data_IF_225936278372
#
_entry.id   IF_225936278372
#
_cell.length_a   1.000
_cell.length_b   1.000
_cell.length_c   1.000
_cell.angle_alpha   90.00
_cell.angle_beta   90.00
_cell.angle_gamma   90.00
#
_symmetry.space_group_name_H-M   'P 1'
#
loop_
_entity.id
_entity.type
_entity.pdbx_description
1 polymer ?
#
# COMPACT_ATOMS: atom_id res chain seq x y z
N UNK A 1 -5.58 4.00 6.76
CA UNK A 1 -6.80 5.11 6.02
C UNK A 1 -8.08 4.56 6.43
N UNK A 2 -8.53 4.12 7.32
CA UNK A 2 -10.12 3.67 8.13
C UNK A 2 -9.73 5.63 8.60
N UNK A 3 -9.58 6.63 8.85
CA UNK A 3 -9.75 7.74 9.07
C UNK A 3 -9.24 8.92 8.49
N UNK A 4 -9.30 8.24 6.90
CA UNK A 4 -8.97 9.02 6.06
C UNK A 4 -9.82 9.63 4.86
N UNK A 5 -9.58 10.33 4.06
CA UNK A 5 -11.11 10.76 3.52
C UNK A 5 -10.61 9.78 2.00
N UNK A 6 -11.26 8.85 1.64
CA UNK A 6 -10.79 7.77 0.36
C UNK A 6 -10.91 8.91 -1.12
N UNK A 7 -11.65 9.75 -1.35
CA UNK A 7 -11.38 11.11 -2.28
C UNK A 7 -9.88 11.06 -2.38
N UNK A 8 -9.18 11.12 -1.67
CA UNK A 8 -8.01 11.82 -1.15
C UNK A 8 -6.48 10.63 -1.03
N UNK A 9 -7.45 9.67 -0.27
CA UNK A 9 -6.01 8.52 0.00
C UNK A 9 -6.66 7.35 -0.94
N UNK A 10 -5.97 6.75 -1.48
CA UNK A 10 -6.09 5.91 -2.12
C UNK A 10 -5.18 4.79 -1.95
N UNK A 11 -5.48 3.28 -1.74
CA UNK A 11 -4.48 2.02 -1.69
C UNK A 11 -4.58 1.39 -3.15
N UNK A 12 -3.41 1.23 -3.74
CA UNK A 12 -3.30 0.42 -4.63
C UNK A 12 -2.67 -1.06 -4.56
N UNK A 13 -2.95 -1.97 -4.83
CA UNK A 13 -2.58 -3.38 -4.25
C UNK A 13 -3.18 -4.29 -5.75
N UNK A 14 -1.93 -4.07 -6.37
CA UNK A 14 -2.25 -4.71 -8.02
C UNK A 14 -1.93 -6.43 -7.75
N UNK A 15 -2.90 -6.86 -8.60
CA UNK A 15 -2.76 -8.24 -8.46
C UNK A 15 -1.63 -8.80 -9.63
N UNK A 16 -1.19 -9.85 -9.87
CA UNK A 16 -0.17 -10.81 -10.94
C UNK A 16 -0.66 -10.06 -11.77
N UNK A 17 0.45 -9.47 -13.11
CA UNK A 17 0.57 -9.23 -14.11
C UNK A 17 -0.76 -9.69 -15.40
N UNK A 18 -1.55 -9.22 -16.12
CA UNK A 18 -2.07 -10.14 -16.88
C UNK A 18 -1.08 -9.64 -18.28
N UNK A 19 -1.40 -11.11 -19.21
CA UNK A 19 -0.39 -11.47 -20.31
C UNK A 19 -0.14 -10.25 -20.82
N UNK A 20 -1.08 -8.96 -21.35
CA UNK A 20 -0.80 -7.59 -21.83
C UNK A 20 0.30 -6.94 -21.21
N UNK A 21 0.00 -7.13 -19.74
CA UNK A 21 1.29 -6.03 -18.52
C UNK A 21 1.98 -6.76 -18.53
N UNK A 22 2.23 -8.34 -18.63
CA UNK A 22 3.92 -8.92 -18.91
C UNK A 22 4.71 -8.50 -19.82
N UNK A 23 4.02 -8.17 -21.16
CA UNK A 23 4.59 -7.76 -22.35
C UNK A 23 5.10 -6.03 -22.70
N UNK A 24 4.25 -5.33 -21.50
CA UNK A 24 4.05 -3.88 -21.37
C UNK A 24 5.89 -3.46 -20.92
N UNK A 25 6.44 -2.28 -20.99
CA UNK A 25 7.62 -1.63 -19.86
C UNK A 25 7.70 -2.12 -18.21
N UNK A 26 8.07 -2.96 -17.55
CA UNK A 26 7.67 -3.27 -16.19
C UNK A 26 6.54 -1.91 -15.12
N UNK A 27 7.43 -0.86 -15.32
CA UNK A 27 6.75 0.34 -14.84
C UNK A 27 5.40 0.91 -15.18
N UNK A 28 5.29 0.54 -16.07
CA UNK A 28 3.67 1.43 -17.13
C UNK A 28 2.61 1.25 -16.10
N UNK A 29 2.06 -0.11 -15.42
CA UNK A 29 1.25 -0.71 -14.95
C UNK A 29 0.65 -0.21 -13.51
N UNK A 30 2.05 0.88 -12.96
CA UNK A 30 2.54 1.48 -11.74
C UNK A 30 2.30 3.12 -12.15
N UNK A 31 2.29 3.08 -12.89
CA UNK A 31 2.67 4.50 -13.24
C UNK A 31 1.16 5.19 -13.73
N UNK A 32 0.38 4.85 -14.06
CA UNK A 32 -0.91 4.55 -14.06
C UNK A 32 -1.68 4.92 -12.65
N UNK A 33 -1.07 4.45 -11.39
CA UNK A 33 -1.91 4.66 -10.37
C UNK A 33 -0.94 5.52 -9.75
N UNK A 34 0.21 6.45 -10.19
CA UNK A 34 0.52 8.29 -9.15
C UNK A 34 -0.63 8.46 -8.80
N UNK A 35 -0.03 9.47 -8.01
CA UNK A 35 -1.30 10.90 -7.25
C UNK A 35 -0.95 11.89 -8.16
N UNK A 36 -1.99 12.66 -8.45
CA UNK A 36 -2.22 13.81 -8.86
C UNK A 36 -1.98 14.52 -7.20
N UNK A 37 -2.08 16.11 -7.71
CA UNK A 37 -1.99 17.06 -7.03
C UNK A 37 -2.96 17.12 -5.85
N UNK A 38 -2.36 17.20 -4.56
CA UNK A 38 -3.06 16.61 -3.33
C UNK A 38 -3.40 15.46 -2.90
N UNK A 39 -3.32 14.43 -3.50
CA UNK A 39 -3.52 12.80 -3.46
C UNK A 39 -2.23 12.33 -2.95
N UNK A 40 -2.80 11.27 -2.13
CA UNK A 40 -1.56 10.53 -1.14
C UNK A 40 -1.97 8.86 -1.74
N UNK A 41 -0.99 8.26 -2.30
CA UNK A 41 -1.32 6.85 -2.75
C UNK A 41 -0.23 5.77 -2.02
N UNK A 42 -0.93 4.91 -1.35
CA UNK A 42 -0.29 4.10 -0.95
C UNK A 42 -0.34 2.47 -1.63
N UNK A 43 1.09 1.81 -2.07
CA UNK A 43 1.09 0.81 -2.68
C UNK A 43 1.13 -0.17 -1.62
N UNK A 44 0.36 -1.28 -1.53
CA UNK A 44 0.36 -2.45 -0.98
C UNK A 44 1.19 -3.44 -1.76
N UNK A 45 2.38 -3.41 -1.69
CA UNK A 45 3.21 -4.44 -2.72
C UNK A 45 3.37 -3.04 -4.11
N UNK A 46 4.68 -2.96 -4.51
CA UNK A 46 4.69 -2.12 -5.82
C UNK A 46 5.73 -2.32 -7.09
N UNK A 47 6.08 -1.60 -7.76
CA UNK A 47 7.49 -2.56 -8.28
C UNK A 47 8.65 -3.04 -7.75
N UNK A 48 8.63 -2.67 -6.28
CA UNK A 48 9.65 -3.62 -5.68
C UNK A 48 9.55 -4.93 -5.61
N UNK A 49 8.37 -5.42 -6.48
CA UNK A 49 7.97 -7.38 -6.56
C UNK A 49 8.66 -8.06 -7.29
N UNK A 50 9.96 -7.17 -8.78
CA UNK A 50 10.64 -7.71 -9.85
C UNK A 50 11.47 -7.90 -8.76
N UNK A 51 12.21 -6.96 -7.97
CA UNK A 51 13.63 -7.39 -7.05
C UNK A 51 13.25 -8.42 -5.83
N UNK A 52 12.41 -8.67 -5.31
CA UNK A 52 11.65 -9.39 -4.30
C UNK A 52 10.98 -10.52 -4.98
N UNK A 53 9.74 -10.85 -4.72
CA UNK A 53 8.98 -12.01 -5.11
C UNK A 53 9.55 -12.57 -6.14
N UNK A 54 9.34 -11.99 -7.47
CA UNK A 54 9.30 -12.44 -8.93
C UNK A 54 11.32 -12.77 -8.47
N UNK A 55 12.02 -12.22 -8.15
CA UNK A 55 13.45 -12.74 -8.04
C UNK A 55 13.93 -13.98 -7.50
N UNK A 56 13.24 -14.35 -6.23
CA UNK A 56 12.73 -14.94 -5.35
C UNK A 56 12.03 -16.76 -5.84
N UNK A 57 11.11 -16.46 -6.64
CA UNK A 57 10.19 -16.90 -6.88
C UNK A 57 10.61 -17.76 -8.35
N UNK A 58 11.44 -16.92 -9.36
CA UNK A 58 11.79 -17.39 -10.77
C UNK A 58 11.05 -16.85 -11.81
N UNK A 59 10.03 -15.51 -11.09
CA UNK A 59 8.90 -15.23 -11.89
C UNK A 59 9.48 -14.21 -13.01
N UNK A 60 10.89 -13.83 -12.70
CA UNK A 60 11.72 -12.85 -13.87
C UNK A 60 12.69 -13.38 -13.96
N UNK A 61 13.99 -13.07 -15.43
CA UNK A 61 14.65 -13.59 -15.46
C UNK A 61 15.80 -12.52 -15.04
N UNK A 62 17.43 -13.25 -15.05
CA UNK A 62 18.07 -12.48 -14.80
C UNK A 62 18.54 -11.39 -15.10
N UNK A 63 18.13 -11.24 -16.22
CA UNK A 63 18.28 -9.94 -17.43
C UNK A 63 17.40 -8.59 -16.92
N UNK A 64 15.82 -9.65 -16.52
CA UNK A 64 14.87 -8.57 -16.07
C UNK A 64 14.89 -7.59 -14.77
N UNK A 65 15.72 -8.51 -14.21
CA UNK A 65 16.10 -8.18 -12.44
C UNK A 65 16.98 -7.80 -12.77
N UNK A 66 18.61 -7.37 -13.11
CA UNK A 66 19.32 -6.43 -13.36
C UNK A 66 18.64 -5.51 -13.95
N UNK A 67 17.63 -5.53 -15.07
CA UNK A 67 17.18 -3.78 -15.81
C UNK A 67 16.66 -2.83 -14.60
N UNK A 68 15.87 -4.15 -14.11
CA UNK A 68 14.84 -3.26 -12.86
C UNK A 68 15.66 -2.51 -11.86
N UNK A 69 16.89 -2.86 -11.72
CA UNK A 69 17.66 -2.87 -10.35
C UNK A 69 19.00 -1.03 -10.93
N UNK A 70 18.88 -1.35 -12.18
CA UNK A 70 19.35 -0.40 -12.81
C UNK A 70 18.32 0.87 -13.00
N UNK A 71 17.28 0.54 -13.94
CA UNK A 71 15.86 1.76 -13.98
C UNK A 71 15.36 2.25 -12.90
N UNK A 72 15.20 1.26 -11.26
CA UNK A 72 14.77 1.69 -10.52
C UNK A 72 15.00 3.29 -10.11
N UNK A 73 15.93 3.16 -9.60
CA UNK A 73 16.89 4.54 -9.10
C UNK A 73 16.47 5.56 -9.90
N UNK A 74 16.72 5.67 -11.29
CA UNK A 74 16.29 6.88 -11.96
C UNK A 74 14.90 7.24 -12.10
N UNK A 75 13.88 5.96 -11.67
CA UNK A 75 12.66 5.70 -12.11
C UNK A 75 12.08 6.67 -10.96
N UNK A 76 12.33 6.53 -9.41
CA UNK A 76 12.21 7.38 -8.27
C UNK A 76 12.83 8.73 -8.30
N UNK A 77 13.84 8.40 -9.18
CA UNK A 77 14.74 10.42 -9.17
C UNK A 77 13.26 10.96 -10.17
N UNK A 78 13.40 10.64 -11.26
CA UNK A 78 12.32 11.41 -12.15
C UNK A 78 10.90 11.66 -11.30
N UNK A 79 10.56 10.63 -10.42
CA UNK A 79 9.11 11.25 -9.42
C UNK A 79 9.33 12.30 -8.71
N UNK A 80 10.53 12.17 -7.81
CA UNK A 80 11.31 13.05 -6.60
C UNK A 80 11.15 14.54 -7.45
N UNK A 81 12.31 14.58 -8.87
CA UNK A 81 12.12 15.93 -9.37
C UNK A 81 10.77 15.84 -9.91
N UNK A 82 10.03 15.28 -10.37
CA UNK A 82 8.56 16.15 -10.27
C UNK A 82 8.27 16.67 -9.42
N UNK A 83 8.23 16.98 -7.89
CA UNK A 83 7.80 17.25 -7.16
C UNK A 83 6.99 16.32 -6.08
N UNK A 84 6.97 14.95 -6.25
CA UNK A 84 6.38 13.69 -5.59
C UNK A 84 7.36 13.48 -4.49
N UNK A 85 6.37 13.39 -3.19
CA UNK A 85 7.71 12.75 -2.21
C UNK A 85 7.53 11.07 -2.35
N UNK A 86 8.07 10.71 -2.49
CA UNK A 86 7.70 9.35 -2.56
C UNK A 86 8.72 8.59 -1.05
N UNK A 87 7.94 8.13 -0.29
CA UNK A 87 7.85 6.82 0.99
C UNK A 87 7.96 5.60 0.82
N UNK A 88 9.31 5.12 1.37
CA UNK A 88 9.54 3.73 1.18
C UNK A 88 9.97 3.03 2.09
N UNK A 89 8.96 2.18 2.45
CA UNK A 89 9.04 1.12 3.92
C UNK A 89 8.90 -0.19 3.74
N UNK A 90 10.08 -0.82 4.68
CA UNK A 90 10.49 -2.25 4.88
C UNK A 90 10.23 -2.15 5.67
N UNK A 91 9.11 -3.43 6.05
CA UNK A 91 8.43 -3.65 7.61
C UNK A 91 9.28 -5.39 7.69
N UNK A 92 9.98 -5.04 9.20
CA UNK A 92 10.84 -5.86 8.96
C UNK A 92 10.32 -7.07 10.38
N UNK A 93 9.88 -8.53 10.01
CA UNK A 93 9.33 -9.24 10.63
C UNK A 93 10.66 -10.21 11.47
N UNK A 94 10.88 -10.26 12.53
CA UNK A 94 12.11 -11.84 13.11
C UNK A 94 10.97 -12.98 12.48
N UNK A 95 12.10 -13.96 12.03
CA UNK A 95 12.16 -15.22 11.88
C UNK A 95 10.96 -15.88 12.49
N UNK A 96 10.86 -16.17 14.07
CA UNK A 96 10.38 -16.16 15.04
C UNK A 96 9.09 -16.15 15.12
N UNK A 97 8.71 -14.45 14.79
CA UNK A 97 7.81 -14.02 14.81
C UNK A 97 6.82 -14.21 13.78
N UNK A 98 7.31 -14.46 12.45
CA UNK A 98 6.85 -14.74 10.99
C UNK A 98 5.95 -16.28 11.38
N UNK A 99 7.11 -16.99 11.72
CA UNK A 99 6.19 -18.30 12.30
C UNK A 99 5.46 -18.43 13.27
N UNK A 100 5.73 -17.74 14.43
CA UNK A 100 4.52 -17.60 15.24
C UNK A 100 3.08 -17.13 14.82
N UNK A 101 3.22 -16.07 13.89
CA UNK A 101 2.13 -15.95 12.74
C UNK A 101 1.78 -16.59 11.79
N UNK A 102 1.92 -17.35 11.16
CA UNK A 102 1.88 -18.75 10.42
C UNK A 102 1.06 -19.89 11.26
N UNK A 103 1.30 -19.94 12.22
CA UNK A 103 0.80 -20.92 13.18
C UNK A 103 -0.47 -20.57 14.00
N UNK A 104 -0.58 -19.53 14.26
CA UNK A 104 -1.76 -18.53 14.92
C UNK A 104 -2.80 -18.75 13.92
N UNK A 105 -2.33 -18.15 12.34
CA UNK A 105 -3.22 -18.04 11.57
C UNK A 105 -3.83 -18.99 10.56
N UNK A 106 -3.12 -20.54 10.94
CA UNK A 106 -3.67 -21.71 10.85
C UNK A 106 -4.24 -22.03 12.18
N UNK A 107 -4.02 -21.99 13.35
CA UNK A 107 -5.47 -22.23 13.81
C UNK A 107 -6.99 -21.67 13.85
N UNK A 108 -6.38 -20.06 13.49
CA UNK A 108 -7.95 -19.46 13.61
C UNK A 108 -8.68 -19.03 12.23
N UNK A 109 -9.59 -20.29 12.38
CA UNK A 109 -10.66 -20.30 11.03
C UNK A 109 -10.77 -18.91 10.09
N UNK A 110 -11.11 -17.84 10.91
CA UNK A 110 -11.05 -16.32 10.12
C UNK A 110 -9.96 -15.72 9.40
N UNK A 111 -9.12 -16.32 9.37
CA UNK A 111 -7.60 -16.21 9.14
C UNK A 111 -7.07 -16.47 8.17
N UNK A 112 -7.40 -18.39 8.15
CA UNK A 112 -6.76 -18.77 6.86
C UNK A 112 -6.99 -18.45 5.61
N UNK A 113 -7.71 -17.68 5.08
CA UNK A 113 -7.81 -17.18 4.11
C UNK A 113 -6.48 -15.99 3.47
N UNK A 114 -6.02 -15.63 4.09
CA UNK A 114 -4.56 -14.91 4.44
C UNK A 114 -3.22 -16.15 4.07
N UNK A 115 -3.43 -17.66 3.92
CA UNK A 115 -2.43 -18.61 4.22
C UNK A 115 -2.27 -18.92 2.63
N UNK A 116 -1.55 -18.57 1.89
CA UNK A 116 -2.02 -18.87 0.28
C UNK A 116 -0.18 -20.16 0.46
N UNK A 117 -0.36 -20.83 -1.03
CA UNK A 117 0.76 -21.44 -1.08
C UNK A 117 1.84 -20.94 -1.71
N UNK A 118 2.00 -19.65 -1.45
CA UNK A 118 3.37 -18.66 -2.14
C UNK A 118 3.86 -18.38 -0.61
N UNK A 119 3.04 -18.00 0.38
CA UNK A 119 3.22 -17.49 2.20
C UNK A 119 3.90 -18.43 2.45
N UNK A 120 3.84 -20.06 1.86
CA UNK A 120 4.78 -21.58 2.22
C UNK A 120 5.60 -21.00 1.95
N UNK A 121 6.09 -21.06 0.75
CA UNK A 121 7.15 -20.90 0.27
C UNK A 121 7.93 -19.87 0.35
N UNK A 122 7.44 -18.77 0.62
CA UNK A 122 7.78 -17.76 1.10
C UNK A 122 8.35 -17.69 2.58
N UNK A 123 8.36 -18.42 3.58
CA UNK A 123 8.58 -18.92 4.50
C UNK A 123 9.81 -19.89 4.64
N UNK A 124 10.06 -21.00 3.58
CA UNK A 124 10.98 -21.76 3.23
C UNK A 124 11.71 -21.16 2.62
N UNK A 125 11.68 -19.94 1.57
CA UNK A 125 13.02 -19.37 1.07
C UNK A 125 13.20 -18.04 2.16
N UNK A 126 13.22 -17.85 2.96
CA UNK A 126 13.44 -16.91 3.93
C UNK A 126 14.30 -16.25 3.46
N UNK A 127 15.87 -17.27 4.07
CA UNK A 127 17.11 -16.53 3.32
C UNK A 127 17.47 -15.66 2.14
N UNK A 128 16.67 -16.66 1.00
CA UNK A 128 16.72 -15.72 -0.42
C UNK A 128 15.90 -14.20 -0.49
N UNK A 129 14.71 -14.51 0.48
CA UNK A 129 14.36 -13.34 0.48
C UNK A 129 14.99 -12.05 1.00
N UNK A 130 15.84 -12.64 2.17
CA UNK A 130 16.65 -11.60 3.23
C UNK A 130 17.74 -11.25 2.02
N UNK A 131 18.42 -11.98 1.13
CA UNK A 131 19.18 -11.78 0.24
C UNK A 131 18.58 -10.52 -1.10
N UNK A 132 17.86 -10.91 -1.49
CA UNK A 132 16.80 -10.00 -2.48
C UNK A 132 16.39 -8.90 -1.85
N UNK A 133 16.23 -8.71 -0.48
CA UNK A 133 15.97 -7.45 0.65
C UNK A 133 17.64 -6.65 0.02
N UNK A 134 18.63 -7.23 0.86
CA UNK A 134 19.71 -6.52 0.93
C UNK A 134 20.33 -6.18 -0.37
N UNK A 135 19.96 -6.98 -1.46
CA UNK A 135 20.58 -6.46 -3.22
C UNK A 135 19.20 -5.29 -3.24
N UNK A 136 18.26 -5.41 -3.00
CA UNK A 136 17.45 -4.05 -3.51
C UNK A 136 17.80 -2.89 -2.91
N UNK A 137 18.34 -2.91 -1.49
CA UNK A 137 18.63 -2.32 -0.79
C UNK A 137 20.03 -1.26 -1.38
N UNK A 138 20.54 -2.51 -1.62
CA UNK A 138 22.22 -1.51 -1.88
C UNK A 138 21.80 -0.68 -3.37
N UNK A 139 21.38 -1.55 -3.95
CA UNK A 139 20.88 -0.61 -5.57
C UNK A 139 20.02 0.58 -5.55
N UNK A 140 18.77 0.54 -4.71
CA UNK A 140 17.71 1.51 -4.48
C UNK A 140 17.35 2.23 -3.52
N UNK A 141 18.39 2.29 -2.33
CA UNK A 141 18.32 3.24 -1.40
C UNK A 141 19.25 4.06 -2.00
N UNK A 142 18.73 5.15 -2.48
CA UNK A 142 18.96 6.65 -2.65
C UNK A 142 18.87 7.72 -1.67
N UNK A 143 19.79 8.91 -1.46
CA UNK A 143 19.65 10.17 -0.69
C UNK A 143 18.02 10.74 -1.04
N UNK A 144 17.82 10.39 -2.37
CA UNK A 144 16.30 11.36 -2.85
C UNK A 144 15.30 10.19 -2.33
N UNK A 145 15.00 9.42 -1.89
CA UNK A 145 14.06 8.72 -1.93
C UNK A 145 15.15 7.05 -0.94
N UNK A 146 15.31 7.94 0.35
CA UNK A 146 15.51 6.53 1.19
C UNK A 146 14.53 5.48 1.41
N UNK A 147 15.28 4.22 1.99
CA UNK A 147 14.43 3.34 2.79
C UNK A 147 14.48 3.44 3.89
N UNK A 148 12.77 3.39 4.73
CA UNK A 148 12.83 3.30 5.93
C UNK A 148 12.56 1.79 6.44
N UNK A 149 13.74 1.33 7.39
CA UNK A 149 13.13 -0.12 8.02
C UNK A 149 11.98 -0.08 8.89
N UNK A 150 10.96 -0.75 9.39
CA UNK A 150 9.99 -0.51 10.11
C UNK A 150 10.09 -1.76 11.22
N UNK A 151 10.55 -1.87 12.14
CA UNK A 151 10.67 -3.51 13.27
C UNK A 151 9.04 -3.58 13.22
N UNK A 152 8.66 -4.64 13.29
CA UNK A 152 6.78 -5.12 12.96
C UNK A 152 6.92 -6.27 13.34
N UNK A 153 7.52 -6.45 14.81
CA UNK A 153 7.27 -7.89 15.83
C UNK A 153 5.88 -7.34 16.27
N UNK A 154 6.03 -6.11 17.53
CA UNK A 154 5.21 -5.47 17.15
C UNK A 154 3.89 -4.69 16.35
N UNK A 155 3.12 -5.40 16.25
CA UNK A 155 2.26 -4.47 15.17
C UNK A 155 1.63 -3.38 15.82
N UNK A 156 1.35 -2.75 16.97
CA UNK A 156 0.86 -1.98 17.40
C UNK A 156 1.97 -0.99 16.87
N UNK A 157 3.07 -1.01 17.87
CA UNK A 157 4.08 -0.07 18.04
C UNK A 157 4.56 0.07 16.35
N UNK A 158 4.57 -0.48 15.37
CA UNK A 158 4.82 -0.80 14.07
C UNK A 158 4.08 0.40 13.37
N UNK A 159 2.65 0.16 13.86
CA UNK A 159 1.82 1.22 12.97
C UNK A 159 1.97 2.15 13.74
N UNK A 160 2.13 2.65 14.71
CA UNK A 160 2.36 4.27 15.38
C UNK A 160 3.34 4.47 14.94
N UNK A 161 4.73 4.31 14.97
CA UNK A 161 6.00 4.97 14.04
C UNK A 161 5.51 4.75 12.86
N UNK A 162 5.05 3.70 11.72
CA UNK A 162 5.27 4.28 10.55
C UNK A 162 4.26 5.58 10.12
N UNK A 163 3.56 5.84 11.14
CA UNK A 163 2.43 6.92 10.99
C UNK A 163 3.59 8.09 11.69
N UNK A 164 3.61 7.75 12.73
CA UNK A 164 4.35 9.23 13.70
C UNK A 164 4.91 9.66 12.38
N UNK A 165 6.80 8.72 11.60
CA UNK A 165 7.09 9.01 10.56
C UNK A 165 6.67 9.68 9.44
N UNK A 166 5.71 8.89 9.34
CA UNK A 166 5.00 9.40 7.64
C UNK A 166 4.36 11.43 8.03
N UNK A 167 3.89 11.58 9.22
CA UNK A 167 3.31 12.82 9.58
C UNK A 167 4.74 13.44 9.38
N UNK A 168 5.95 13.41 10.22
CA UNK A 168 7.27 13.75 10.15
C UNK A 168 7.29 14.40 8.99
N UNK A 169 6.73 13.56 7.81
CA UNK A 169 7.22 13.42 6.61
C UNK A 169 7.25 15.65 5.88
N UNK A 170 6.15 15.69 6.57
CA UNK A 170 5.45 16.90 5.69
C UNK A 170 4.90 17.94 6.75
N UNK A 171 5.25 18.95 6.36
CA UNK A 171 4.67 20.27 7.45
C UNK A 171 3.35 20.05 7.22
N UNK A 172 2.43 19.77 8.34
CA UNK A 172 0.55 20.44 8.47
C UNK A 172 0.28 20.46 9.90
N UNK A 173 -0.92 21.43 9.46
CA UNK A 173 -1.47 22.04 10.66
C UNK A 173 -2.91 21.03 11.02
N UNK A 174 -3.03 21.85 12.08
CA UNK A 174 -4.74 21.30 12.63
C UNK A 174 -5.74 21.73 11.66
N UNK A 175 -6.26 20.85 11.10
CA UNK A 175 -7.65 22.01 10.58
C UNK A 175 -8.63 21.01 11.03
N UNK A 176 -8.39 20.75 12.39
CA UNK A 176 -10.10 20.61 13.13
C UNK A 176 -10.99 21.93 12.53
N UNK A 177 -12.27 21.80 11.80
CA UNK A 177 -13.14 23.03 11.83
C UNK A 177 -13.88 23.02 13.14
N UNK A 178 -14.30 24.15 13.56
CA UNK A 178 -14.90 24.23 14.99
C UNK A 178 -16.48 23.88 14.56
N UNK A 179 -16.91 23.24 15.61
CA UNK A 179 -18.69 22.85 15.68
C UNK A 179 -19.57 23.41 15.08
N UNK A 180 -20.20 23.16 14.05
CA UNK A 180 -21.11 23.99 13.17
C UNK A 180 -22.69 23.67 13.81
N UNK A 181 -23.07 24.75 14.39
CA UNK A 181 -23.95 25.17 14.45
C UNK A 181 -25.45 24.85 13.00
N UNK A 182 -26.28 24.07 13.36
CA UNK A 182 -27.00 23.23 12.00
C UNK A 182 -28.38 24.37 11.98
N UNK A 183 -28.01 24.96 10.54
CA UNK A 183 -29.12 26.14 10.42
C UNK A 183 -30.60 25.55 10.68
N UNK A 184 -31.38 26.44 11.03
CA UNK A 184 -32.95 26.18 11.05
C UNK A 184 -33.15 26.27 9.55
N UNK A 185 -34.39 25.25 9.25
CA UNK A 185 -34.74 24.81 8.40
C UNK A 185 -35.68 26.45 7.83
N UNK A 186 -35.54 26.56 6.49
CA UNK A 186 -36.24 27.52 5.72
C UNK A 186 -37.33 27.42 5.52
N UNK A 187 -38.50 28.04 5.83
CA UNK A 187 -40.27 27.55 5.42
C UNK A 187 -40.28 27.64 4.25
N UNK A 188 -40.19 26.80 2.97
CA UNK A 188 -40.72 27.07 1.99
C UNK A 188 -41.84 26.30 1.82
N UNK A 189 -42.84 26.68 1.19
CA UNK A 189 -44.06 26.27 0.83
C UNK A 189 -44.13 25.39 -0.17
N UNK A 190 -43.82 24.03 0.32
CA UNK A 190 -43.51 22.61 -0.34
C UNK A 190 -44.18 21.83 -0.05
N UNK A 191 -45.25 20.99 -1.28
CA UNK A 191 -46.15 20.06 -0.83
C UNK A 191 -45.38 18.69 -1.50
N UNK A 192 -44.73 17.86 -0.35
CA UNK A 192 -44.10 16.73 -1.09
C UNK A 192 -45.42 15.72 -1.76
N UNK A 193 -44.93 14.84 -2.63
CA UNK A 193 -46.20 14.19 -3.26
C UNK A 193 -46.71 12.63 -1.80
N UNK A 194 -47.60 11.94 -1.87
CA UNK A 194 -47.58 11.13 -1.04
C UNK A 194 -46.83 10.27 -1.05
N UNK A 195 -46.74 9.69 0.33
CA UNK A 195 -45.81 8.77 0.30
C UNK A 195 -46.23 7.38 -0.34
N UNK A 196 -47.68 6.87 -0.92
CA UNK A 196 -47.46 5.53 -1.22
C UNK A 196 -47.39 5.19 -2.81
N UNK A 197 -47.29 6.86 -3.51
CA UNK A 197 -46.42 6.51 -4.86
C UNK A 197 -44.85 6.34 -4.61
N UNK A 198 -44.59 6.44 -3.44
CA UNK A 198 -43.33 5.97 -3.05
C UNK A 198 -42.85 4.59 -3.57
N UNK A 199 -41.77 4.08 -3.93
CA UNK A 199 -41.34 3.16 -3.96
C UNK A 199 -40.32 2.59 -2.63
N UNK A 200 -40.75 2.08 -1.57
CA UNK A 200 -39.58 1.79 -0.38
C UNK A 200 -38.87 0.69 -0.45
N UNK A 201 -37.53 0.90 0.05
CA UNK A 201 -36.98 -0.25 -0.03
C UNK A 201 -37.76 -1.14 1.47
N UNK A 202 -37.99 -2.41 1.35
CA UNK A 202 -38.77 -3.00 2.41
C UNK A 202 -37.09 -3.47 3.44
N UNK A 203 -38.40 -2.75 4.66
CA UNK A 203 -38.23 -2.84 6.03
C UNK A 203 -37.71 -4.13 6.53
N UNK A 204 -36.52 -4.74 6.83
CA UNK A 204 -36.22 -5.92 7.15
C UNK A 204 -35.69 -5.85 9.26
N UNK A 205 -35.28 -4.71 9.53
CA UNK A 205 -34.57 -4.42 10.55
C UNK A 205 -35.28 -3.08 11.16
#
# INVERSE_FOLDING_TARGET
>A
TERTSPRVVKVVALPKPTEREQTQRYFQRYVEHLPAAGEIVLFDRSWYNRSNVERVMGFCTDDQYEEFLRSCPEFERMLVRSGMTLLKYWFSVSWQEQRRRFESRNQESAKRWKLSEMDLEEHRRYVEYSMAKDATFKYTDIKQAPWYVVPSDDKRTARLNCISHILSQFEYEDVLRPPVELPDREAVAYVRPPLHEQTFVPRRY
#
